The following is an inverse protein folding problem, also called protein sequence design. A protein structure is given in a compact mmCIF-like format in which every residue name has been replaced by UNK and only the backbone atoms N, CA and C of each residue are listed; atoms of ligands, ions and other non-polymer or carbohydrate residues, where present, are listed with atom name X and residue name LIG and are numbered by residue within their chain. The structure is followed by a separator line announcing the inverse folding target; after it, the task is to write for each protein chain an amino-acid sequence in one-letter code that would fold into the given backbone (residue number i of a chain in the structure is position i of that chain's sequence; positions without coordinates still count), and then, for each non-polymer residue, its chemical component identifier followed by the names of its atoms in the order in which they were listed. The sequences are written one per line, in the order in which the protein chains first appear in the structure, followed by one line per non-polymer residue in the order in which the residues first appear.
data_IF_373596331902
#
_entry.id   IF_373596331902
#
_cell.length_a   1.000
_cell.length_b   1.000
_cell.length_c   1.000
_cell.angle_alpha   90.00
_cell.angle_beta   90.00
_cell.angle_gamma   90.00
#
_symmetry.space_group_name_H-M   'P 1'
#
loop_
_entity.id
_entity.type
_entity.pdbx_description
1 polymer ?
#
# COMPACT_ATOMS: atom_id res chain seq x y z
N UNK A 1 -1.11 9.97 15.28
CA UNK A 1 -0.56 10.01 14.14
C UNK A 1 0.14 9.23 14.11
N UNK A 2 -0.35 9.01 13.02
CA UNK A 2 0.24 7.97 12.11
C UNK A 2 1.53 7.10 11.68
N UNK A 3 2.27 7.50 12.24
CA UNK A 3 4.17 7.01 11.42
C UNK A 3 3.75 5.68 10.09
N UNK A 4 2.96 4.93 10.12
CA UNK A 4 2.54 4.11 9.19
C UNK A 4 2.07 5.14 8.28
N UNK A 5 0.78 5.59 8.39
CA UNK A 5 0.49 6.25 6.80
C UNK A 5 1.23 6.78 6.18
N UNK A 6 2.29 7.78 6.51
CA UNK A 6 3.04 8.13 6.17
C UNK A 6 4.35 7.15 5.55
N UNK A 7 4.72 6.10 6.11
CA UNK A 7 5.82 4.92 5.35
C UNK A 7 4.76 4.24 4.37
N UNK A 8 3.48 4.03 4.69
CA UNK A 8 3.02 3.24 3.11
C UNK A 8 2.90 4.07 2.22
N UNK A 9 2.44 5.70 2.31
CA UNK A 9 2.65 6.89 1.02
C UNK A 9 4.37 6.78 0.26
N UNK A 10 5.15 6.47 1.56
CA UNK A 10 6.38 6.86 0.92
C UNK A 10 6.80 5.42 0.03
N UNK A 11 6.19 4.72 0.48
CA UNK A 11 6.52 3.11 -0.30
C UNK A 11 5.79 3.16 -1.59
N UNK A 12 4.44 3.40 -1.75
CA UNK A 12 3.96 3.55 -2.73
C UNK A 12 4.43 4.75 -3.84
N UNK A 13 4.92 5.74 -3.29
CA UNK A 13 5.97 6.91 -4.07
C UNK A 13 7.18 6.02 -4.90
N UNK A 14 7.61 5.49 -4.00
CA UNK A 14 8.88 5.04 -4.49
C UNK A 14 8.76 3.41 -5.42
N UNK A 15 7.73 2.99 -5.42
CA UNK A 15 7.39 1.67 -6.09
C UNK A 15 6.91 1.94 -6.90
N UNK A 16 5.78 2.66 -7.04
CA UNK A 16 5.25 2.89 -8.44
C UNK A 16 5.63 4.17 -9.36
N UNK A 17 6.39 5.50 -8.47
CA UNK A 17 6.61 6.54 -9.31
C UNK A 17 5.88 7.35 -9.15
N UNK A 18 4.80 7.61 -8.57
CA UNK A 18 3.63 8.36 -8.51
C UNK A 18 3.75 9.61 -7.65
N UNK A 19 3.50 10.87 -7.86
CA UNK A 19 3.66 11.73 -6.61
C UNK A 19 2.75 11.76 -5.43
N UNK A 20 3.27 12.30 -3.87
CA UNK A 20 2.97 11.73 -2.98
C UNK A 20 1.29 12.89 -3.35
N UNK A 21 1.55 13.45 -3.75
CA UNK A 21 -0.43 14.23 -4.52
C UNK A 21 -1.52 13.18 -4.83
N UNK A 22 -0.75 12.18 -5.57
CA UNK A 22 -2.05 11.62 -5.99
C UNK A 22 -1.84 9.69 -5.04
N UNK A 23 -1.45 9.78 -3.92
CA UNK A 23 -1.39 8.46 -3.38
C UNK A 23 -2.54 9.20 -1.78
N UNK A 24 -3.37 9.65 -2.69
CA UNK A 24 -4.69 9.95 -1.56
C UNK A 24 -4.91 8.78 -0.51
N UNK A 25 -5.71 8.58 0.61
CA UNK A 25 -6.57 7.69 1.19
C UNK A 25 -7.69 6.87 0.07
N UNK A 26 -8.09 7.88 -0.97
CA UNK A 26 -9.27 6.84 -2.15
C UNK A 26 -8.74 6.60 -3.02
N UNK A 27 -7.55 7.04 -3.22
CA UNK A 27 -6.96 6.39 -4.96
C UNK A 27 -6.74 5.66 -4.72
N UNK A 28 -7.54 4.65 -5.90
CA UNK A 28 -7.30 2.80 -5.94
C UNK A 28 -5.62 2.81 -6.49
N UNK A 29 -5.22 1.36 -6.21
CA UNK A 29 -3.68 1.74 -7.43
C UNK A 29 -4.25 0.86 -8.39
N UNK A 30 -4.79 0.29 -9.01
CA UNK A 30 -4.87 0.08 -10.37
C UNK A 30 -5.73 1.35 -11.18
N UNK A 31 -6.68 1.79 -10.64
CA UNK A 31 -7.49 3.08 -11.25
C UNK A 31 -6.91 4.45 -11.38
N UNK A 32 -6.30 4.52 -9.97
CA UNK A 32 -5.76 6.35 -9.89
C UNK A 32 -4.05 6.16 -10.15
N UNK A 33 -3.85 4.77 -9.42
CA UNK A 33 -2.16 5.18 -9.59
C UNK A 33 -1.77 4.48 -10.49
N UNK A 34 -2.61 3.66 -11.86
CA UNK A 34 -2.10 2.79 -12.72
C UNK A 34 -0.87 1.83 -12.73
N UNK A 35 -1.29 0.69 -11.40
CA UNK A 35 -0.47 -0.33 -10.82
C UNK A 35 -1.17 -1.39 -11.67
N UNK A 36 -0.38 -2.07 -12.35
CA UNK A 36 -0.91 -3.16 -12.88
C UNK A 36 -0.66 -4.07 -11.88
N UNK A 37 -1.12 -5.90 -12.67
CA UNK A 37 -1.08 -7.02 -11.25
C UNK A 37 0.02 -6.77 -10.46
N UNK A 38 1.31 -7.28 -11.57
CA UNK A 38 3.01 -7.06 -11.01
C UNK A 38 3.11 -5.93 -10.29
N UNK A 39 2.52 -4.48 -10.41
CA UNK A 39 3.08 -3.80 -9.61
C UNK A 39 2.07 -3.74 -7.71
N UNK A 40 1.09 -4.41 -8.11
CA UNK A 40 0.43 -4.49 -6.62
C UNK A 40 0.96 -5.69 -6.41
N UNK A 41 1.59 -6.67 -7.05
CA UNK A 41 2.58 -7.63 -6.05
C UNK A 41 3.67 -7.19 -5.53
N UNK A 42 4.38 -6.05 -6.30
CA UNK A 42 5.81 -5.88 -5.90
C UNK A 42 5.61 -4.78 -3.87
N UNK A 43 3.79 -4.28 -4.51
CA UNK A 43 3.79 -3.36 -3.61
C UNK A 43 3.81 -3.73 -2.59
N UNK A 44 2.85 -4.89 -2.21
CA UNK A 44 2.52 -5.78 -1.35
C UNK A 44 3.47 -6.49 -0.66
N UNK A 45 4.62 -7.07 -1.54
CA UNK A 45 5.88 -7.77 -1.15
C UNK A 45 6.78 -6.31 -0.58
N UNK A 46 6.59 -4.92 -0.04
CA UNK A 46 7.36 -4.14 0.03
C UNK A 46 7.07 -4.22 1.73
N UNK A 47 5.77 -4.09 1.69
CA UNK A 47 4.96 -3.65 2.87
C UNK A 47 5.63 -4.43 3.62
N UNK A 48 5.13 -5.73 3.26
CA UNK A 48 5.54 -7.25 4.10
C UNK A 48 7.21 -7.38 4.52
N UNK A 49 8.00 -6.39 4.16
CA UNK A 49 9.36 -6.25 4.01
C UNK A 49 9.76 -5.10 5.29
N UNK A 50 8.75 -3.99 4.66
CA UNK A 50 9.39 -2.97 5.87
C UNK A 50 8.60 -2.62 7.19
N UNK A 51 7.38 -3.61 7.17
CA UNK A 51 6.68 -3.36 8.30
C UNK A 51 6.88 -5.13 9.08
N UNK A 52 7.63 -5.89 8.24
CA UNK A 52 7.70 -6.94 9.02
C UNK A 52 6.51 -7.94 9.73
N UNK A 53 5.28 -8.10 8.60
CA UNK A 53 4.05 -8.96 8.56
C UNK A 53 3.96 -9.52 7.29
N UNK A 54 3.24 -10.58 7.19
CA UNK A 54 2.91 -11.57 6.31
C UNK A 54 1.33 -11.01 5.84
N UNK A 55 1.09 -10.61 4.55
CA UNK A 55 0.10 -10.42 3.85
C UNK A 55 0.13 -11.49 2.84
N UNK A 56 -1.26 -12.25 3.13
CA UNK A 56 -1.73 -13.79 2.36
C UNK A 56 -2.14 -12.81 1.04
N UNK A 57 -1.97 -13.78 0.03
CA UNK A 57 -3.20 -13.13 -1.39
C UNK A 57 -4.66 -12.95 -0.88
N UNK A 58 -5.14 -14.23 -0.49
CA UNK A 58 -6.77 -13.42 -0.12
C UNK A 58 -7.27 -11.91 0.68
N UNK A 59 -5.83 -12.10 1.60
CA UNK A 59 -6.16 -10.10 2.37
C UNK A 59 -5.66 -9.31 1.31
N UNK A 60 -4.61 -9.48 0.45
CA UNK A 60 -3.81 -8.54 -0.59
C UNK A 60 -5.01 -8.50 -1.51
N UNK A 61 -5.94 -9.35 -1.78
CA UNK A 61 -6.91 -8.79 -3.43
C UNK A 61 -7.93 -7.82 -2.63
N UNK A 62 -7.82 -7.50 -0.70
CA UNK A 62 -8.90 -6.54 -0.48
C UNK A 62 -8.48 -5.24 -0.33
N UNK A 63 -7.04 -5.05 -0.64
CA UNK A 63 -6.37 -3.87 -0.57
C UNK A 63 -6.50 -3.12 -1.85
N UNK A 64 -7.08 -2.53 -2.36
CA UNK A 64 -7.71 -2.08 -3.38
C UNK A 64 -7.17 -0.43 -3.63
N UNK A 65 -7.20 0.11 -2.29
CA UNK A 65 -7.00 1.51 -2.33
C UNK A 65 -5.42 1.91 -1.37
N UNK A 66 -5.26 2.92 -1.32
CA UNK A 66 -4.33 3.63 0.13
C UNK A 66 -4.83 3.54 1.49
N UNK A 67 -6.13 3.60 1.68
CA UNK A 67 -6.58 3.94 2.84
C UNK A 67 -6.66 2.17 3.77
N UNK A 68 -7.57 1.46 2.40
CA UNK A 68 -6.98 0.21 2.69
C UNK A 68 -5.84 -0.47 3.17
N UNK A 69 -4.86 -0.02 2.53
CA UNK A 69 -3.07 -0.78 2.99
C UNK A 69 -3.10 -0.15 4.22
N UNK A 70 -3.22 1.22 4.62
CA UNK A 70 -2.51 1.88 5.55
C UNK A 70 -3.69 1.01 7.18
N UNK A 71 -4.88 1.01 7.03
CA UNK A 71 -5.47 0.35 8.24
C UNK A 71 -5.08 -1.36 7.92
N UNK A 72 -4.96 -1.85 7.33
CA UNK A 72 -4.57 -3.80 7.09
C UNK A 72 -3.30 -3.52 7.85
N UNK A 73 -1.91 -2.50 7.72
CA UNK A 73 -1.20 -2.48 8.45
C UNK A 73 -1.17 -1.98 9.51
N UNK A 74 -2.09 -1.23 9.64
CA UNK A 74 -2.34 -0.61 11.21
C UNK A 74 -2.71 -1.63 12.31
N UNK A 75 -3.90 -2.17 11.60
CA UNK A 75 -4.16 -2.92 12.31
C UNK A 75 -3.49 -4.72 12.88
N UNK A 76 -2.11 -5.11 12.35
CA UNK A 76 -1.64 -6.05 11.74
C UNK A 76 -0.06 -5.74 12.26
N UNK A 77 0.23 -4.25 13.06
CA UNK A 77 1.36 -3.95 13.69
C UNK A 77 1.21 -3.47 15.11
N UNK A 78 0.19 -3.89 15.21
CA UNK A 78 -0.19 -3.00 17.16
C UNK A 78 0.48 -4.43 17.68
#
# INVERSE_FOLDING_TARGET
MSDIASRVKSIIVDTLGVDENEATLQASFTNDLGADSLDTVELIMEFEKKFNIAIPDDQAEKIGTVGDAIKYIEDNTK
#
